data_IF_815217544297
#
_entry.id   IF_815217544297
#
_cell.length_a   1.000
_cell.length_b   1.000
_cell.length_c   1.000
_cell.angle_alpha   90.00
_cell.angle_beta   90.00
_cell.angle_gamma   90.00
#
_symmetry.space_group_name_H-M   'P 1'
#
loop_
_entity.id
_entity.type
_entity.pdbx_description
1 polymer ?
#
# COMPACT_ATOMS: atom_id res chain seq x y z
N UNK A 1 -3.12 35.28 4.73
CA UNK A 1 -4.09 33.51 4.43
C UNK A 1 -5.16 34.29 3.45
N UNK A 2 -4.46 33.31 2.15
CA UNK A 2 -5.00 33.23 1.23
C UNK A 2 -6.33 32.15 1.43
N UNK A 3 -7.52 32.69 1.23
CA UNK A 3 -9.20 31.74 0.99
C UNK A 3 -9.00 30.90 -0.07
N UNK A 4 -9.50 29.77 0.37
CA UNK A 4 -9.41 28.37 -0.80
C UNK A 4 -9.99 28.79 -1.81
N UNK A 5 -9.98 28.16 -2.88
CA UNK A 5 -10.55 28.40 -4.29
C UNK A 5 -12.18 27.99 -3.97
N UNK A 6 -13.19 28.72 -4.09
CA UNK A 6 -14.25 28.81 -4.19
C UNK A 6 -14.88 28.36 -5.65
N UNK A 7 -14.57 26.75 -5.90
CA UNK A 7 -15.13 26.56 -6.93
C UNK A 7 -14.76 24.26 -6.48
N UNK A 8 -15.64 24.21 -5.87
CA UNK A 8 -16.37 22.71 -6.01
C UNK A 8 -17.19 22.70 -7.40
N UNK A 9 -16.75 21.93 -8.09
CA UNK A 9 -16.76 21.02 -9.26
C UNK A 9 -17.66 19.85 -8.76
N UNK A 10 -18.90 19.80 -8.47
CA UNK A 10 -19.34 18.64 -7.96
C UNK A 10 -19.09 17.96 -9.26
N UNK A 11 -19.42 16.41 -8.93
CA UNK A 11 -19.34 15.56 -10.12
C UNK A 11 -20.68 15.35 -10.52
N UNK A 12 -20.88 15.48 -11.94
CA UNK A 12 -22.14 14.97 -13.05
C UNK A 12 -22.82 13.78 -12.20
N UNK A 13 -22.00 12.97 -11.47
CA UNK A 13 -23.10 11.30 -11.13
C UNK A 13 -24.07 12.06 -10.26
N UNK A 14 -25.57 11.95 -10.91
CA UNK A 14 -26.75 12.44 -10.44
C UNK A 14 -27.30 11.24 -9.71
N UNK A 15 -26.29 9.71 -9.40
CA UNK A 15 -26.60 8.89 -8.82
C UNK A 15 -25.33 8.12 -7.95
N UNK A 16 -25.26 8.04 -6.88
CA UNK A 16 -24.83 7.42 -5.73
C UNK A 16 -24.42 5.63 -6.55
N UNK A 17 -24.19 5.08 -7.04
CA UNK A 17 -23.67 3.54 -7.18
C UNK A 17 -23.80 3.13 -5.82
N UNK A 18 -24.51 2.59 -5.62
CA UNK A 18 -25.21 1.55 -4.49
C UNK A 18 -23.20 0.17 -4.11
N UNK A 19 -22.48 0.58 -3.14
CA UNK A 19 -21.57 -0.11 -3.25
C UNK A 19 -21.80 -1.82 -3.11
N UNK A 20 -21.18 -2.78 -4.33
CA UNK A 20 -21.22 -3.93 -4.03
C UNK A 20 -20.32 -4.67 -2.69
N UNK A 21 -19.62 -3.84 -2.31
CA UNK A 21 -18.62 -4.81 -1.31
C UNK A 21 -18.82 -3.35 -0.17
N UNK A 22 -18.75 -3.96 1.11
CA UNK A 22 -18.93 -2.66 2.08
C UNK A 22 -17.66 -2.64 2.42
N UNK A 23 -16.57 -3.55 2.75
CA UNK A 23 -14.96 -3.60 2.88
C UNK A 23 -14.31 -4.10 1.59
N UNK A 24 -12.79 -3.12 2.28
CA UNK A 24 -11.80 -3.31 1.15
C UNK A 24 -10.56 -3.78 2.07
N UNK A 25 -9.70 -4.64 1.96
CA UNK A 25 -8.41 -4.74 1.99
C UNK A 25 -7.31 -4.06 1.02
N UNK A 26 -6.61 -2.89 1.17
CA UNK A 26 -5.20 -2.84 0.38
C UNK A 26 -4.45 -2.93 1.31
N UNK A 27 -3.62 -3.97 0.08
CA UNK A 27 -1.93 -4.56 0.65
C UNK A 27 -1.32 -4.36 -0.40
N UNK A 28 -0.44 -3.41 0.01
CA UNK A 28 0.34 -3.21 -0.51
C UNK A 28 2.16 -3.78 -0.19
N UNK A 29 2.86 -4.32 -0.65
CA UNK A 29 4.29 -5.32 -0.34
C UNK A 29 5.38 -4.68 -1.25
N UNK A 30 6.17 -3.98 -1.21
CA UNK A 30 7.03 -2.93 -1.16
C UNK A 30 8.24 -3.40 -1.82
N UNK A 31 8.63 -3.09 -2.96
CA UNK A 31 9.81 -3.68 -3.94
C UNK A 31 8.88 -5.33 -4.85
N UNK A 32 7.64 -5.19 -4.80
CA UNK A 32 7.44 -6.63 -5.91
C UNK A 32 7.26 -6.28 -6.97
N UNK A 33 8.17 -6.70 -7.57
CA UNK A 33 8.47 -6.98 -8.70
C UNK A 33 7.58 -7.68 -10.03
N UNK A 34 7.81 -7.15 -11.08
CA UNK A 34 6.56 -7.87 -12.12
C UNK A 34 6.93 -9.03 -12.16
N UNK A 35 8.45 -9.78 -12.97
CA UNK A 35 8.38 -11.02 -12.69
C UNK A 35 8.78 -11.63 -11.51
N UNK A 36 8.69 -11.39 -10.17
CA UNK A 36 8.01 -12.16 -9.57
C UNK A 36 6.59 -12.99 -8.89
N UNK A 37 5.97 -12.56 -9.83
CA UNK A 37 4.54 -12.65 -10.15
C UNK A 37 4.55 -13.39 -11.46
N UNK A 38 4.49 -12.28 -12.41
CA UNK A 38 4.02 -13.19 -13.86
C UNK A 38 5.42 -13.62 -14.62
N UNK A 39 6.62 -14.01 -13.96
CA UNK A 39 7.16 -14.88 -14.39
C UNK A 39 7.67 -16.25 -13.37
N UNK A 40 9.25 -17.11 -13.70
CA UNK A 40 9.24 -18.55 -12.84
C UNK A 40 9.05 -18.36 -11.68
N UNK A 41 9.17 -17.49 -10.93
CA UNK A 41 9.57 -16.91 -9.75
C UNK A 41 8.14 -17.04 -8.86
N UNK A 42 7.13 -16.37 -9.96
CA UNK A 42 5.80 -16.44 -9.50
C UNK A 42 5.37 -17.95 -9.28
N UNK A 43 5.27 -18.86 -10.48
CA UNK A 43 4.73 -20.10 -10.53
C UNK A 43 5.69 -20.89 -9.34
N UNK A 44 6.50 -20.86 -8.65
CA UNK A 44 7.35 -21.50 -7.74
C UNK A 44 7.11 -21.08 -6.47
N UNK A 45 7.15 -19.71 -5.92
CA UNK A 45 6.99 -19.14 -5.18
C UNK A 45 5.19 -18.50 -4.24
N UNK A 46 5.12 -17.88 -5.55
CA UNK A 46 3.75 -17.80 -5.48
C UNK A 46 2.79 -18.18 -6.18
N UNK A 47 2.53 -19.28 -6.33
CA UNK A 47 1.18 -20.06 -6.79
C UNK A 47 -0.16 -19.76 -6.49
N UNK A 48 -0.57 -19.47 -5.82
CA UNK A 48 -1.70 -19.23 -5.07
C UNK A 48 -2.52 -17.51 -6.16
N UNK A 49 -1.23 -16.54 -6.25
CA UNK A 49 -1.23 -15.48 -6.46
C UNK A 49 -1.47 -15.58 -8.12
N UNK A 50 -0.43 -16.26 -8.16
CA UNK A 50 -0.72 -16.56 -10.26
C UNK A 50 -1.66 -17.07 -10.35
N UNK A 51 -2.52 -18.26 -9.63
CA UNK A 51 -3.27 -18.96 -9.91
C UNK A 51 -4.39 -17.86 -10.26
N UNK A 52 -4.36 -17.25 -9.21
CA UNK A 52 -5.60 -15.87 -9.30
C UNK A 52 -5.52 -14.70 -11.01
N UNK A 53 -4.40 -14.63 -11.04
CA UNK A 53 -4.08 -13.91 -12.38
C UNK A 53 -4.63 -14.72 -13.51
N UNK A 54 -4.13 -16.27 -13.61
CA UNK A 54 -4.14 -16.98 -14.79
C UNK A 54 -5.70 -17.41 -14.82
N UNK A 55 -7.04 -17.71 -13.76
CA UNK A 55 -7.86 -17.70 -13.98
C UNK A 55 -9.21 -16.65 -14.76
N UNK A 56 -8.55 -15.26 -14.68
CA UNK A 56 -8.74 -14.26 -15.30
C UNK A 56 -10.25 -13.87 -14.01
N UNK A 57 -10.24 -14.29 -12.86
CA UNK A 57 -10.69 -13.70 -11.90
C UNK A 57 -10.50 -12.54 -11.30
N UNK A 58 -9.26 -12.07 -11.98
CA UNK A 58 -8.39 -10.91 -10.95
C UNK A 58 -7.86 -9.48 -12.48
N UNK A 59 -8.00 -8.45 -11.88
CA UNK A 59 -7.14 -7.44 -12.76
C UNK A 59 -6.33 -7.17 -12.34
N UNK A 60 -4.73 -7.66 -13.74
CA UNK A 60 -3.50 -7.39 -13.12
C UNK A 60 -3.26 -6.50 -14.34
N UNK A 61 -2.29 -5.75 -13.63
CA UNK A 61 -1.89 -4.77 -14.42
C UNK A 61 -0.02 -4.58 -13.92
N UNK A 62 0.56 -4.09 -14.82
CA UNK A 62 1.88 -3.53 -14.23
C UNK A 62 2.49 -2.18 -14.78
N UNK A 63 2.55 -1.40 -13.41
CA UNK A 63 2.94 -0.12 -13.88
C UNK A 63 4.41 -0.38 -13.80
N UNK A 64 4.96 1.13 -14.58
CA UNK A 64 6.25 1.51 -14.71
C UNK A 64 6.61 2.58 -13.76
N UNK A 65 7.44 2.11 -12.62
CA UNK A 65 7.70 2.85 -11.52
C UNK A 65 9.51 3.74 -12.08
N UNK A 66 9.04 4.65 -12.45
CA UNK A 66 10.00 6.15 -12.63
C UNK A 66 11.30 5.99 -11.48
N UNK A 67 12.39 6.27 -11.67
CA UNK A 67 13.26 6.50 -10.44
C UNK A 67 12.73 8.09 -9.95
N UNK A 68 12.88 8.74 -8.66
CA UNK A 68 13.78 7.74 -7.81
C UNK A 68 12.43 6.66 -7.23
N UNK A 69 12.66 5.46 -6.75
CA UNK A 69 11.69 4.29 -6.45
C UNK A 69 11.98 4.99 -4.84
N UNK A 70 11.40 5.89 -4.59
CA UNK A 70 11.28 6.09 -2.73
C UNK A 70 9.96 6.02 -2.30
N UNK A 71 9.63 5.19 -1.44
CA UNK A 71 8.63 4.67 -0.82
C UNK A 71 7.21 5.69 -0.67
N UNK A 72 7.69 7.02 -0.27
CA UNK A 72 6.85 8.24 0.37
C UNK A 72 6.14 9.05 -0.89
N UNK A 73 6.69 9.20 -2.04
CA UNK A 73 6.08 9.89 -3.27
C UNK A 73 5.39 8.83 -4.10
N UNK A 74 6.00 7.50 -3.53
CA UNK A 74 4.81 6.54 -4.44
C UNK A 74 3.70 6.03 -3.44
N UNK A 75 4.14 6.04 -2.26
CA UNK A 75 2.51 5.86 -1.86
C UNK A 75 1.48 7.45 -2.11
N UNK A 76 2.17 8.66 -2.14
CA UNK A 76 1.23 9.83 -2.64
C UNK A 76 1.00 10.05 -3.94
N UNK A 77 1.73 9.39 -5.10
CA UNK A 77 1.12 8.95 -6.16
C UNK A 77 -0.03 7.73 -6.19
N UNK A 78 -0.03 6.72 -5.30
CA UNK A 78 -1.17 5.58 -5.29
C UNK A 78 -2.34 6.24 -4.79
N UNK A 79 -2.10 7.40 -3.67
CA UNK A 79 -3.47 7.60 -2.79
C UNK A 79 -4.00 9.07 -3.58
N UNK A 80 -3.36 9.76 -4.55
CA UNK A 80 -3.87 10.52 -4.97
C UNK A 80 -4.03 10.57 -6.92
N UNK A 81 -3.51 9.66 -7.02
CA UNK A 81 -3.75 9.40 -8.33
C UNK A 81 -3.15 10.32 -9.50
N UNK A 82 -2.23 10.87 -9.05
CA UNK A 82 -0.65 11.82 -9.74
C UNK A 82 0.45 11.23 -9.74
N UNK A 83 0.78 11.43 -11.15
CA UNK A 83 2.35 11.40 -11.35
C UNK A 83 3.21 12.11 -10.45
N UNK A 84 3.95 11.84 -9.28
CA UNK A 84 4.87 12.79 -8.51
C UNK A 84 6.04 13.48 -9.33
N UNK A 85 5.88 15.08 -9.13
CA UNK A 85 6.72 15.72 -9.96
C UNK A 85 8.36 15.39 -9.23
N UNK A 86 9.59 15.73 -9.84
CA UNK A 86 10.57 15.62 -9.27
C UNK A 86 10.79 16.71 -8.13
N UNK A 87 10.47 18.16 -8.36
CA UNK A 87 10.60 18.89 -7.17
C UNK A 87 9.62 18.41 -6.22
N UNK A 88 8.13 18.10 -6.29
CA UNK A 88 7.28 17.86 -5.09
C UNK A 88 8.36 16.52 -4.21
N UNK A 89 9.24 15.77 -4.51
CA UNK A 89 9.87 15.47 -4.23
C UNK A 89 10.80 15.61 -3.16
N UNK A 90 11.26 16.74 -3.58
CA UNK A 90 12.47 17.43 -2.92
C UNK A 90 11.68 18.02 -1.90
N UNK A 91 10.80 19.45 -2.22
CA UNK A 91 10.13 19.99 -1.61
C UNK A 91 9.40 19.71 -0.73
N UNK A 92 8.46 18.12 -0.93
CA UNK A 92 7.79 17.57 0.79
C UNK A 92 8.56 16.39 1.26
N UNK A 93 10.26 16.70 1.03
CA UNK A 93 11.16 15.90 2.19
C UNK A 93 11.04 16.40 3.77
N UNK A 94 10.63 17.35 3.56
CA UNK A 94 10.51 18.05 4.62
C UNK A 94 8.83 18.52 5.85
N UNK A 95 8.06 17.94 4.92
CA UNK A 95 6.66 18.21 5.30
C UNK A 95 5.79 16.68 5.28
N UNK A 96 5.90 15.96 6.15
CA UNK A 96 5.57 14.48 6.17
C UNK A 96 4.06 14.52 5.73
N UNK A 97 2.84 15.28 6.40
CA UNK A 97 1.70 15.33 6.08
C UNK A 97 1.26 15.78 4.75
N UNK A 98 0.64 14.88 3.69
CA UNK A 98 -0.51 14.80 2.57
C UNK A 98 -1.54 15.75 3.34
N UNK A 99 -1.37 17.33 2.26
CA UNK A 99 -2.39 18.22 2.58
C UNK A 99 -3.32 17.86 1.23
N UNK A 100 -2.53 17.55 0.05
CA UNK A 100 -3.76 17.47 -1.23
C UNK A 100 -4.91 16.77 -1.37
N UNK A 101 -6.18 16.27 -2.04
CA UNK A 101 -7.20 15.38 -2.22
C UNK A 101 -6.64 13.93 -2.09
N UNK A 102 -6.99 13.25 -1.59
CA UNK A 102 -6.47 11.88 -2.03
C UNK A 102 -7.62 10.95 -1.41
N UNK A 103 -7.53 9.74 -1.38
CA UNK A 103 -7.82 8.51 -1.31
C UNK A 103 -8.42 8.37 0.24
N UNK A 104 -7.51 8.42 1.34
CA UNK A 104 -7.56 8.30 2.69
C UNK A 104 -8.26 9.79 3.02
N UNK A 105 -8.22 10.49 2.59
CA UNK A 105 -8.62 11.88 3.39
C UNK A 105 -10.13 11.74 2.61
N UNK A 106 -10.48 11.13 1.13
CA UNK A 106 -12.06 11.08 0.98
C UNK A 106 -12.81 9.89 1.88
N UNK A 107 -11.84 8.92 1.72
CA UNK A 107 -12.33 8.02 2.59
C UNK A 107 -13.20 8.27 4.50
N UNK A 108 -11.95 9.03 4.89
CA UNK A 108 -11.86 10.12 6.38
C UNK A 108 -13.53 10.29 6.23
N UNK A 109 -13.38 11.85 5.59
CA UNK A 109 -14.28 12.55 5.58
C UNK A 109 -15.73 12.03 5.06
N UNK A 110 -16.01 11.09 4.30
CA UNK A 110 -16.99 10.01 3.96
C UNK A 110 -17.26 8.94 5.13
N UNK A 111 -17.06 9.30 6.50
CA UNK A 111 -17.13 8.71 7.46
C UNK A 111 -16.41 7.35 7.86
N UNK A 112 -15.74 6.94 6.70
CA UNK A 112 -15.32 5.64 6.79
C UNK A 112 -14.38 5.24 8.06
N UNK A 113 -13.97 4.16 8.61
CA UNK A 113 -13.21 3.94 9.54
C UNK A 113 -11.96 2.34 8.77
N UNK A 114 -10.92 3.39 8.69
CA UNK A 114 -9.63 3.00 8.42
C UNK A 114 -8.73 2.17 9.28
N UNK A 115 -8.37 0.86 9.30
CA UNK A 115 -7.30 0.38 9.87
C UNK A 115 -5.98 0.25 9.23
N UNK A 116 -5.06 0.76 9.73
CA UNK A 116 -3.38 0.41 8.72
C UNK A 116 -2.41 -0.17 10.02
N UNK A 117 -1.83 -1.02 9.69
CA UNK A 117 -0.40 -1.71 9.62
C UNK A 117 0.44 -1.69 8.58
N UNK A 118 1.95 -1.52 9.54
CA UNK A 118 3.02 -1.49 8.14
C UNK A 118 3.91 0.01 8.11
N UNK A 119 4.58 0.27 7.43
CA UNK A 119 6.07 1.29 7.20
C UNK A 119 4.47 2.35 7.78
N UNK A 120 5.58 3.15 8.63
CA UNK A 120 5.45 4.18 10.03
C UNK A 120 4.93 5.90 9.20
N UNK A 121 5.59 5.60 7.63
CA UNK A 121 5.70 6.57 6.85
C UNK A 121 3.90 7.05 6.48
N UNK A 122 2.89 6.24 6.32
CA UNK A 122 1.57 5.82 6.33
C UNK A 122 1.32 6.94 7.04
N UNK A 123 1.46 6.71 9.01
CA UNK A 123 1.02 7.59 10.08
C UNK A 123 1.43 8.82 9.75
N UNK A 124 3.14 9.20 9.36
CA UNK A 124 3.32 10.54 8.97
C UNK A 124 2.21 11.33 7.87
N UNK A 125 2.70 10.38 6.98
CA UNK A 125 1.84 11.29 5.58
C UNK A 125 -0.10 11.49 5.76
N UNK A 126 -0.56 11.03 6.80
CA UNK A 126 -1.91 10.59 7.24
C UNK A 126 -2.32 11.11 8.68
N UNK A 127 -1.78 12.06 9.35
CA UNK A 127 -1.69 12.00 10.55
C UNK A 127 -3.14 12.22 10.92
N UNK A 128 -3.92 11.32 12.00
CA UNK A 128 -5.08 11.54 12.60
C UNK A 128 -6.33 10.65 11.67
N UNK A 129 -5.90 10.03 10.56
CA UNK A 129 -6.51 9.43 9.28
C UNK A 129 -7.57 7.85 10.30
N UNK A 130 -6.15 7.31 11.07
CA UNK A 130 -6.68 6.02 11.19
C UNK A 130 -6.96 5.91 12.46
N UNK A 131 -8.15 4.90 12.43
CA UNK A 131 -8.96 5.13 13.67
C UNK A 131 -8.34 3.93 14.67
N UNK A 132 -7.42 2.90 14.55
CA UNK A 132 -6.62 2.23 14.56
C UNK A 132 -5.48 2.46 13.84
N UNK A 133 -4.04 2.00 14.30
CA UNK A 133 -3.27 1.86 13.48
C UNK A 133 -1.77 1.42 14.50
N UNK A 134 -0.53 0.60 13.54
CA UNK A 134 0.60 0.15 14.19
C UNK A 134 1.50 -0.08 13.11
N UNK A 135 2.77 1.05 13.46
CA UNK A 135 3.43 1.11 12.39
C UNK A 135 5.09 0.57 12.77
N UNK A 136 5.52 0.27 12.01
CA UNK A 136 7.11 -0.35 11.57
C UNK A 136 7.99 0.77 11.03
N UNK A 137 9.09 0.31 11.54
CA UNK A 137 10.51 1.49 11.48
C UNK A 137 10.94 1.22 10.04
N UNK A 138 10.67 2.08 8.53
CA UNK A 138 11.53 1.15 7.69
C UNK A 138 12.97 1.51 7.80
N UNK A 139 13.85 2.18 8.80
CA UNK A 139 15.39 2.44 8.79
C UNK A 139 16.17 1.06 8.81
N UNK A 140 15.82 0.16 9.80
CA UNK A 140 16.49 -1.09 9.59
C UNK A 140 16.44 -2.43 8.81
N UNK A 141 17.30 -1.85 7.75
CA UNK A 141 17.02 -2.92 6.36
C UNK A 141 17.69 -3.86 6.84
N UNK A 142 18.23 -4.28 7.75
CA UNK A 142 18.75 -6.01 8.37
C UNK A 142 17.31 -7.02 8.17
N UNK A 143 16.51 -6.09 9.14
CA UNK A 143 15.60 -6.75 9.54
C UNK A 143 14.09 -6.72 8.72
N UNK A 144 14.33 -8.57 7.89
CA UNK A 144 13.66 -8.10 6.56
C UNK A 144 11.97 -9.68 7.08
N UNK A 145 11.62 -9.46 8.54
CA UNK A 145 11.04 -11.05 9.20
C UNK A 145 10.27 -9.97 10.16
N UNK A 146 11.21 -9.42 11.17
CA UNK A 146 10.20 -8.74 12.53
C UNK A 146 9.44 -7.82 11.42
N UNK A 147 9.92 -7.19 10.69
CA UNK A 147 9.13 -5.91 9.87
C UNK A 147 7.72 -6.38 9.67
N UNK A 148 7.66 -7.53 8.83
CA UNK A 148 6.05 -8.30 8.30
C UNK A 148 5.98 -9.11 9.25
N UNK A 149 6.46 -9.43 10.34
CA UNK A 149 5.40 -10.44 11.23
C UNK A 149 4.83 -9.28 12.30
N UNK A 150 5.46 -7.81 12.40
CA UNK A 150 4.63 -7.00 13.03
C UNK A 150 3.12 -6.37 12.29
N UNK A 151 3.13 -6.31 10.84
CA UNK A 151 1.98 -6.34 10.39
C UNK A 151 1.18 -7.92 10.36
N UNK A 152 1.46 -8.72 9.94
CA UNK A 152 0.69 -10.21 9.76
C UNK A 152 -0.16 -10.42 10.85
N UNK A 153 1.36 -10.51 12.04
CA UNK A 153 0.27 -10.80 14.36
C UNK A 153 -1.51 -10.03 13.97
N UNK A 154 -1.39 -8.93 13.40
CA UNK A 154 -2.49 -8.20 13.68
C UNK A 154 -3.66 -8.91 12.40
N UNK A 155 -3.44 -9.64 11.28
CA UNK A 155 -4.76 -10.42 10.30
C UNK A 155 -5.66 -11.01 11.09
N UNK A 156 -5.56 -12.09 11.62
CA UNK A 156 -6.60 -13.07 12.25
C UNK A 156 -7.46 -12.27 13.25
N UNK A 157 -6.42 -11.30 14.34
CA UNK A 157 -8.06 -10.34 14.59
C UNK A 157 -9.40 -9.44 13.61
N UNK A 158 -8.19 -8.46 13.10
CA UNK A 158 -8.72 -7.73 12.66
C UNK A 158 -9.91 -7.99 11.40
N UNK A 159 -9.48 -9.04 10.58
CA UNK A 159 -10.30 -9.61 9.79
C UNK A 159 -11.31 -10.26 10.13
N UNK A 160 -11.72 -10.79 11.18
CA UNK A 160 -12.97 -11.46 12.02
C UNK A 160 -13.91 -10.38 12.69
N UNK A 161 -13.37 -8.49 13.02
CA UNK A 161 -14.08 -7.42 13.17
C UNK A 161 -15.05 -7.03 11.75
N UNK A 162 -15.98 -6.08 12.44
CA UNK A 162 -17.14 -5.90 11.74
C UNK A 162 -16.70 -4.05 11.71
N UNK A 163 -16.20 -3.39 12.59
CA UNK A 163 -15.96 -2.49 13.08
C UNK A 163 -14.52 -1.55 12.04
N UNK A 164 -14.77 -1.82 10.67
CA UNK A 164 -14.09 -0.95 9.89
C UNK A 164 -14.27 -1.16 8.77
N UNK A 165 -13.85 -0.33 7.77
CA UNK A 165 -14.60 -0.32 6.32
C UNK A 165 -13.11 -0.55 5.36
N UNK A 166 -11.68 0.08 5.84
CA UNK A 166 -10.87 -0.13 4.53
C UNK A 166 -9.54 -0.39 5.87
N UNK A 167 -8.85 -1.58 5.21
CA UNK A 167 -7.88 -2.01 5.81
C UNK A 167 -6.58 -1.99 5.00
N UNK A 168 -5.60 -1.14 5.30
CA UNK A 168 -4.56 -1.12 4.54
C UNK A 168 -3.46 -1.95 5.41
N UNK A 169 -2.25 -2.60 5.12
CA UNK A 169 -1.38 -3.79 5.17
C UNK A 169 0.05 -3.19 3.98
N UNK A 170 1.01 -2.67 4.60
CA UNK A 170 2.26 -2.47 4.33
C UNK A 170 3.24 -3.26 4.41
N UNK A 171 3.91 -4.10 3.61
CA UNK A 171 4.92 -4.90 3.49
C UNK A 171 6.05 -4.25 3.19
N UNK A 172 7.36 -4.86 4.12
CA UNK A 172 8.72 -4.12 3.60
C UNK A 172 9.47 -5.07 3.29
N UNK A 173 9.36 -6.42 3.86
CA UNK A 173 10.68 -7.58 3.83
C UNK A 173 11.03 -7.75 2.57
N UNK A 174 10.05 -7.73 1.82
CA UNK A 174 10.84 -7.82 0.51
C UNK A 174 11.92 -6.77 -0.41
N UNK A 175 11.61 -5.29 0.23
CA UNK A 175 12.75 -4.74 -0.08
C UNK A 175 13.55 -4.17 0.40
N UNK A 176 13.51 -4.28 1.49
CA UNK A 176 14.47 -4.99 2.96
C UNK A 176 15.46 -5.98 2.32
N UNK A 177 15.24 -7.33 1.94
CA UNK A 177 16.01 -8.26 1.29
C UNK A 177 16.80 -7.25 0.10
N UNK A 178 15.92 -6.41 -0.93
CA UNK A 178 16.31 -6.24 -2.22
C UNK A 178 17.40 -5.40 -1.96
N UNK A 179 17.39 -4.25 -1.27
CA UNK A 179 18.83 -3.32 -0.10
C UNK A 179 19.67 -4.31 -0.08
N UNK A 180 19.81 -5.26 0.88
CA UNK A 180 20.74 -5.79 1.22
C UNK A 180 21.42 -6.94 0.46
N UNK A 181 20.85 -7.44 -0.69
CA UNK A 181 21.28 -8.91 -1.28
C UNK A 181 20.94 -8.71 -2.61
N UNK A 182 19.91 -7.84 -3.11
CA UNK A 182 19.82 -7.64 -4.28
C UNK A 182 18.34 -8.84 -4.99
N UNK A 183 18.13 -8.89 -5.84
CA UNK A 183 16.42 -9.36 -6.36
C UNK A 183 16.96 -10.77 -6.79
N UNK A 184 18.26 -11.32 -6.69
CA UNK A 184 18.47 -12.32 -6.86
C UNK A 184 19.02 -13.38 -5.39
N UNK A 185 18.80 -12.77 -4.65
CA UNK A 185 19.13 -13.32 -2.96
C UNK A 185 18.40 -14.67 -3.12
N UNK A 186 19.25 -15.67 -2.19
CA UNK A 186 18.30 -16.98 -2.07
C UNK A 186 17.47 -16.62 -1.38
N UNK A 187 17.01 -15.53 -0.40
CA UNK A 187 15.92 -15.12 0.25
C UNK A 187 14.76 -14.42 0.32
N UNK A 188 14.79 -14.14 -1.73
CA UNK A 188 13.54 -13.62 -2.25
C UNK A 188 12.62 -14.94 -2.24
N UNK A 189 13.21 -16.11 -2.66
CA UNK A 189 12.35 -17.59 -2.89
C UNK A 189 11.16 -17.28 -1.67
N UNK A 190 11.61 -17.93 -0.57
CA UNK A 190 11.10 -17.77 0.80
C UNK A 190 10.04 -16.74 1.27
N UNK A 191 11.09 -15.91 0.91
CA UNK A 191 9.84 -13.70 1.09
C UNK A 191 8.41 -14.21 0.17
N UNK A 192 8.90 -14.74 -1.19
CA UNK A 192 7.88 -14.39 -1.57
C UNK A 192 6.61 -15.52 -1.66
N UNK A 193 6.93 -16.61 -1.17
CA UNK A 193 5.82 -17.20 -0.31
C UNK A 193 5.71 -17.01 0.93
N UNK A 194 6.37 -16.13 1.67
CA UNK A 194 5.39 -15.53 3.12
C UNK A 194 4.17 -14.73 2.65
N UNK A 195 4.64 -14.00 1.43
CA UNK A 195 3.79 -12.91 0.59
C UNK A 195 2.13 -13.69 -0.01
N UNK A 196 2.76 -14.38 -0.86
CA UNK A 196 1.73 -15.59 -1.03
C UNK A 196 0.70 -15.83 -0.27
N UNK A 197 1.26 -16.50 1.19
CA UNK A 197 0.37 -17.06 2.31
C UNK A 197 -0.34 -16.14 2.98
N UNK A 198 -0.34 -14.73 2.74
CA UNK A 198 -0.44 -13.06 3.33
C UNK A 198 -1.92 -13.05 2.05
N UNK A 199 -1.72 -13.47 1.26
CA UNK A 199 -2.71 -12.75 -0.01
C UNK A 199 -4.29 -14.09 0.07
N UNK A 200 -3.05 -15.34 0.03
CA UNK A 200 -4.30 -16.50 0.46
C UNK A 200 -5.77 -16.50 1.53
#
# INVERSE_FOLDING_TARGET
PAEPPKTEEKSEWTMTIPPIFNKVVIVLIDALRDDFVFGSKGLKFMPYTTDLVEKGTTHAFIAEAKAPTVTMPRIKALMTGRIPGFIDVIMNFNSPALKEDNLIWQAKTAGKRIIFYGDDTWIRLFPKHFVEYDGTTSFFVSDYTEVDNNVTRHLNNVLKREDWDILILHYLGLDHIGHLSGPNSPLIGPKLSEMDNIIS
#
